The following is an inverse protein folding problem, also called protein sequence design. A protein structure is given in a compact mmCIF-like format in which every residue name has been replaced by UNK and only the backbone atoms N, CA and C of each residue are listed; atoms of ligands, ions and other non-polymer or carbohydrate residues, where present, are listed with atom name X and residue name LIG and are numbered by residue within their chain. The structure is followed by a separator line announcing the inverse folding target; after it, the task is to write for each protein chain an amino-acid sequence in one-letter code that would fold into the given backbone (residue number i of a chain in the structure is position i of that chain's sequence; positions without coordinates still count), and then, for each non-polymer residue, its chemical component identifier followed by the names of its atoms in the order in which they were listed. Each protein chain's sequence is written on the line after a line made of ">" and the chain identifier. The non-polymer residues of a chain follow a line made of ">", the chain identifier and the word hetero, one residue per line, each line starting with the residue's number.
data_IF_716188828655
#
_entry.id   IF_716188828655
#
_cell.length_a   1.000
_cell.length_b   1.000
_cell.length_c   1.000
_cell.angle_alpha   90.00
_cell.angle_beta   90.00
_cell.angle_gamma   90.00
#
_symmetry.space_group_name_H-M   'P 1'
#
loop_
_entity.id
_entity.type
_entity.pdbx_description
1 polymer ?
#
# COMPACT_ATOMS: atom_id res chain seq x y z
N UNK A 1 3.13 -11.81 -14.77
CA UNK A 1 3.76 -11.77 -14.28
C UNK A 1 5.25 -10.45 -13.42
N UNK A 2 4.26 -9.90 -12.38
CA UNK A 2 5.08 -9.04 -12.42
C UNK A 2 6.53 -9.17 -12.34
N UNK A 3 7.09 -8.93 -13.56
CA UNK A 3 8.55 -8.46 -13.87
C UNK A 3 8.85 -6.72 -14.13
N UNK A 4 7.55 -6.13 -14.63
CA UNK A 4 7.15 -4.59 -14.78
C UNK A 4 7.89 -4.12 -13.73
N UNK A 5 8.20 -3.07 -13.78
CA UNK A 5 8.83 -2.08 -12.79
C UNK A 5 8.33 -0.86 -13.00
N UNK A 6 8.12 -0.49 -11.99
CA UNK A 6 6.63 0.73 -12.01
C UNK A 6 8.20 1.98 -10.87
N UNK A 7 7.85 2.94 -11.47
CA UNK A 7 8.26 4.20 -10.77
C UNK A 7 7.39 4.71 -9.61
N UNK A 8 8.05 5.78 -8.18
CA UNK A 8 6.83 5.78 -7.87
C UNK A 8 7.56 7.07 -7.42
N UNK A 9 6.68 8.24 -6.20
CA UNK A 9 7.36 8.94 -5.57
C UNK A 9 6.10 9.82 -4.98
N UNK A 10 6.69 10.10 -3.60
CA UNK A 10 5.68 11.09 -2.71
C UNK A 10 5.53 12.10 -3.37
N UNK A 11 4.32 12.61 -3.10
CA UNK A 11 3.70 14.05 -3.00
C UNK A 11 4.42 14.86 -4.18
N UNK A 12 5.54 15.53 -3.03
CA UNK A 12 6.49 16.73 -3.19
C UNK A 12 7.49 16.32 -4.06
N UNK A 13 7.90 14.88 -4.66
CA UNK A 13 9.15 13.98 -5.24
C UNK A 13 10.27 13.61 -4.67
N UNK A 14 10.54 14.45 -3.30
CA UNK A 14 11.65 14.49 -2.57
C UNK A 14 12.13 12.50 -2.54
N UNK A 15 11.03 11.88 -2.63
CA UNK A 15 11.00 10.46 -2.37
C UNK A 15 10.87 9.93 -3.46
N UNK A 16 11.54 9.18 -4.02
CA UNK A 16 11.47 8.60 -5.33
C UNK A 16 11.88 7.19 -5.39
N UNK A 17 11.37 5.97 -5.84
CA UNK A 17 11.45 4.88 -6.00
C UNK A 17 11.12 3.92 -6.85
N UNK A 18 11.67 2.60 -6.94
CA UNK A 18 11.56 2.00 -8.23
C UNK A 18 11.02 0.49 -7.79
N UNK A 19 9.70 -0.18 -7.95
CA UNK A 19 9.52 -1.67 -7.62
C UNK A 19 9.17 -2.10 -8.51
N UNK A 20 9.30 -3.17 -8.71
CA UNK A 20 8.86 -4.59 -9.08
C UNK A 20 7.65 -5.13 -8.18
N UNK A 21 6.41 -5.43 -8.78
CA UNK A 21 5.22 -5.63 -7.83
C UNK A 21 5.24 -7.02 -7.93
N UNK A 22 4.66 -7.97 -7.28
CA UNK A 22 4.87 -9.02 -7.15
C UNK A 22 3.74 -10.26 -7.88
N UNK A 23 3.05 -9.31 -7.52
CA UNK A 23 1.28 -9.51 -8.39
C UNK A 23 0.75 -8.69 -9.47
N UNK A 24 1.52 -7.55 -9.81
CA UNK A 24 0.90 -6.43 -10.41
C UNK A 24 -0.50 -6.06 -9.72
N UNK A 25 -1.40 -5.42 -9.91
CA UNK A 25 -2.22 -4.96 -9.31
C UNK A 25 -3.50 -5.89 -8.57
N UNK A 26 -2.94 -7.28 -8.82
CA UNK A 26 -4.16 -8.22 -8.16
C UNK A 26 -4.35 -7.81 -7.17
N UNK A 27 -3.54 -7.79 -6.28
CA UNK A 27 -3.00 -8.10 -4.82
C UNK A 27 -3.51 -6.26 -3.70
N UNK A 28 -4.43 -5.44 -4.73
CA UNK A 28 -4.75 -3.99 -4.52
C UNK A 28 -5.64 -4.65 -3.17
N UNK A 29 -5.62 -3.98 -1.74
CA UNK A 29 -6.36 -3.89 -0.78
C UNK A 29 -6.10 -2.77 -0.04
N UNK A 30 -7.42 -2.84 0.90
CA UNK A 30 -7.53 -1.56 2.33
C UNK A 30 -7.38 -2.80 3.76
N UNK A 31 -7.63 -2.14 4.49
CA UNK A 31 -7.07 -3.20 5.65
C UNK A 31 -8.18 -2.10 6.76
N UNK A 32 -8.85 -2.78 7.57
CA UNK A 32 -9.61 -2.18 8.44
C UNK A 32 -8.76 -1.89 9.97
N UNK A 33 -7.35 -2.31 10.10
CA UNK A 33 -6.69 -1.80 11.41
C UNK A 33 -6.71 -0.73 11.94
N UNK A 34 -6.44 -0.13 12.98
CA UNK A 34 -7.00 1.03 13.44
C UNK A 34 -5.85 1.80 12.68
N UNK A 35 -4.96 1.61 12.14
CA UNK A 35 -3.87 2.78 11.14
C UNK A 35 -4.57 2.78 9.83
N UNK A 36 -4.59 1.69 9.41
CA UNK A 36 -4.61 1.54 7.93
C UNK A 36 -5.89 1.83 7.46
N UNK A 37 -7.04 1.88 8.50
CA UNK A 37 -8.06 2.34 8.12
C UNK A 37 -8.81 4.15 8.18
N UNK A 38 -7.39 5.08 9.06
CA UNK A 38 -7.06 6.05 9.09
C UNK A 38 -6.36 6.88 8.09
N UNK A 39 -5.12 5.91 7.43
CA UNK A 39 -4.49 6.26 6.38
C UNK A 39 -5.07 5.80 5.02
N UNK A 40 -6.20 5.48 4.96
CA UNK A 40 -7.05 5.31 3.63
C UNK A 40 -6.56 4.80 2.07
N UNK A 41 -4.97 4.20 2.37
CA UNK A 41 -4.30 4.01 0.92
C UNK A 41 -4.73 2.94 0.41
N UNK A 42 -4.84 2.33 -0.83
CA UNK A 42 -4.74 1.31 -1.43
C UNK A 42 -3.46 0.63 -1.74
N UNK A 43 -3.29 -0.25 -0.97
CA UNK A 43 -1.49 -1.03 -1.48
C UNK A 43 -1.52 -2.28 -2.69
N UNK A 44 -0.52 -2.64 -2.52
CA UNK A 44 -0.29 -3.60 -3.74
C UNK A 44 1.26 -4.47 -3.15
N UNK A 45 1.52 -5.29 -3.24
CA UNK A 45 2.43 -6.24 -2.42
C UNK A 45 3.93 -5.99 -3.69
N UNK A 46 5.04 -5.99 -2.85
CA UNK A 46 6.26 -6.37 -3.22
C UNK A 46 7.12 -7.13 -2.61
N UNK A 47 8.15 -8.16 -3.31
CA UNK A 47 9.02 -8.33 -2.47
C UNK A 47 10.04 -7.64 -1.64
N UNK A 48 10.93 -7.54 -0.49
CA UNK A 48 11.91 -7.06 -0.30
C UNK A 48 12.84 -6.64 -1.00
N UNK A 49 13.32 -7.81 -2.02
CA UNK A 49 14.13 -7.08 -2.65
C UNK A 49 13.52 -6.54 -4.00
N UNK A 50 12.59 -6.42 -4.26
CA UNK A 50 11.27 -5.80 -5.73
C UNK A 50 11.53 -3.80 -5.05
N UNK A 51 12.05 -3.37 -3.91
CA UNK A 51 11.73 -2.50 -3.86
C UNK A 51 13.10 -1.48 -3.65
N UNK A 52 13.01 -0.55 -4.53
CA UNK A 52 14.65 0.69 -4.38
C UNK A 52 14.17 1.81 -4.29
N UNK A 53 15.20 3.10 -2.93
CA UNK A 53 14.52 4.31 -2.85
C UNK A 53 16.03 4.35 -3.88
N UNK A 54 15.46 5.30 -4.67
CA UNK A 54 16.39 6.41 -5.59
C UNK A 54 16.56 7.13 -5.01
N UNK A 55 16.07 7.91 -4.65
CA UNK A 55 16.21 9.15 -4.47
C UNK A 55 15.37 9.67 -2.67
N UNK A 56 16.12 10.38 -1.58
CA UNK A 56 15.17 11.32 -0.59
C UNK A 56 15.41 9.90 0.38
N UNK A 57 15.75 9.23 0.61
CA UNK A 57 16.19 7.91 1.23
C UNK A 57 15.86 8.50 2.69
N UNK A 58 16.72 9.70 3.38
CA UNK A 58 17.17 10.24 4.28
C UNK A 58 15.65 11.16 4.70
N UNK A 59 14.76 11.45 3.47
CA UNK A 59 13.26 11.72 4.00
C UNK A 59 12.30 10.97 4.46
N UNK A 60 12.70 9.91 4.21
CA UNK A 60 11.90 9.18 5.00
C UNK A 60 11.60 9.01 6.13
N UNK A 61 10.58 9.03 7.08
CA UNK A 61 10.48 8.67 7.83
C UNK A 61 9.88 7.21 8.35
N UNK A 62 9.74 7.15 9.84
CA UNK A 62 9.44 5.10 10.29
C UNK A 62 8.50 5.55 11.31
N UNK A 63 6.86 5.30 10.94
CA UNK A 63 6.18 4.66 12.19
C UNK A 63 5.96 3.47 12.55
N UNK A 64 5.65 3.50 13.85
CA UNK A 64 5.59 1.76 14.02
C UNK A 64 4.75 2.25 15.59
N UNK A 65 3.68 0.94 15.78
CA UNK A 65 3.39 0.77 16.89
C UNK A 65 2.87 -0.69 17.11
N UNK A 66 2.23 -0.64 18.55
CA UNK A 66 2.13 -1.64 19.43
C UNK A 66 3.38 -2.95 19.37
N UNK A 67 3.54 -4.21 18.49
CA UNK A 67 4.26 -4.76 18.37
C UNK A 67 5.42 -3.82 17.51
N UNK A 68 5.16 -2.81 16.86
CA UNK A 68 6.45 -2.65 16.18
C UNK A 68 6.89 -3.55 14.78
N UNK A 69 6.14 -4.80 14.62
CA UNK A 69 6.67 -5.78 13.84
C UNK A 69 6.30 -4.72 12.40
N UNK A 70 5.12 -4.63 12.04
CA UNK A 70 4.82 -3.85 10.67
C UNK A 70 5.97 -2.27 11.30
N UNK A 71 6.27 -1.66 9.98
CA UNK A 71 7.46 -0.67 9.49
C UNK A 71 6.36 0.05 8.64
N UNK A 72 5.95 1.49 8.75
CA UNK A 72 5.22 2.52 7.98
C UNK A 72 6.28 3.26 7.88
N UNK A 73 6.81 3.72 6.74
CA UNK A 73 7.57 4.54 5.57
C UNK A 73 6.79 5.72 5.33
N UNK A 74 6.92 6.92 5.72
CA UNK A 74 6.39 8.48 4.55
C UNK A 74 7.21 9.02 4.74
N UNK A 75 7.14 10.03 3.70
CA UNK A 75 8.07 11.44 3.22
C UNK A 75 7.64 12.28 4.41
N UNK A 76 8.95 12.77 5.07
CA UNK A 76 8.59 13.96 6.56
C UNK A 76 8.39 15.25 5.40
N UNK A 77 8.78 15.34 4.29
CA UNK A 77 8.57 16.57 4.05
C UNK A 77 6.64 16.58 3.69
N UNK A 78 6.19 15.99 2.92
CA UNK A 78 4.75 15.91 2.59
C UNK A 78 3.98 14.84 3.24
N UNK A 79 4.73 13.92 4.08
CA UNK A 79 3.85 13.30 4.39
C UNK A 79 2.78 12.27 4.03
N UNK A 80 2.83 12.24 3.26
CA UNK A 80 2.79 11.01 2.22
C UNK A 80 3.28 9.47 2.52
N UNK A 81 2.16 8.64 2.33
CA UNK A 81 3.09 7.25 2.52
C UNK A 81 3.64 6.48 1.51
N UNK A 82 4.74 6.05 1.53
CA UNK A 82 4.67 4.93 0.76
C UNK A 82 5.10 3.68 0.28
N UNK A 83 5.14 3.37 1.29
CA UNK A 83 5.39 1.70 1.64
C UNK A 83 5.59 1.29 3.21
N UNK A 84 4.88 0.25 3.27
CA UNK A 84 5.17 -0.14 4.61
C UNK A 84 5.57 -2.10 4.68
N UNK A 85 6.39 -2.27 5.87
CA UNK A 85 6.31 -3.71 5.75
C UNK A 85 5.29 -4.73 6.48
N UNK A 86 4.72 -5.62 6.17
CA UNK A 86 3.61 -6.14 6.40
C UNK A 86 3.84 -6.82 7.81
N UNK A 87 3.06 -6.98 8.76
CA UNK A 87 2.85 -7.60 10.25
C UNK A 87 2.89 -8.97 9.79
N UNK A 88 1.72 -9.19 9.02
CA UNK A 88 1.68 -10.67 8.55
C UNK A 88 2.28 -11.31 7.34
N UNK A 89 3.28 -10.83 6.99
CA UNK A 89 4.26 -11.34 6.00
C UNK A 89 5.54 -10.40 5.93
N UNK A 90 6.24 -10.50 6.96
CA UNK A 90 7.31 -9.70 6.81
C UNK A 90 7.84 -9.55 5.88
N UNK A 91 8.26 -10.59 4.63
CA UNK A 91 9.37 -10.77 3.76
C UNK A 91 8.51 -9.66 2.44
N UNK A 92 7.28 -9.24 2.53
CA UNK A 92 6.83 -8.41 1.75
C UNK A 92 6.57 -7.19 2.38
N UNK A 93 6.59 -6.05 1.31
CA UNK A 93 6.23 -4.80 1.50
C UNK A 93 4.67 -4.36 0.93
N UNK A 94 3.83 -3.41 1.30
CA UNK A 94 3.04 -3.05 0.84
C UNK A 94 3.34 -1.86 0.13
N UNK A 95 3.19 -1.70 -1.62
CA UNK A 95 3.27 -0.38 -2.07
C UNK A 95 1.78 0.95 -2.15
N UNK A 96 2.35 2.09 -1.86
CA UNK A 96 0.64 3.36 -2.10
C UNK A 96 0.83 3.07 -3.33
N UNK A 97 -0.42 2.86 -4.23
CA UNK A 97 -0.76 2.49 -5.33
C UNK A 97 -0.81 4.19 -5.87
N UNK A 98 -0.85 5.10 -5.06
CA UNK A 98 -0.81 6.72 -5.19
C UNK A 98 -0.08 7.04 -5.73
N UNK A 99 1.38 6.68 -5.17
CA UNK A 99 2.55 6.91 -5.42
C UNK A 99 3.44 6.61 -6.71
N UNK A 100 2.26 5.26 -7.37
CA UNK A 100 3.03 4.59 -9.09
C UNK A 100 2.55 5.74 -9.65
N UNK A 101 3.88 6.05 -10.30
CA UNK A 101 3.54 6.61 -11.86
C UNK A 101 2.63 6.35 -13.00
N UNK A 102 1.73 7.12 -13.20
CA UNK A 102 0.31 6.46 -14.41
C UNK A 102 -0.98 6.03 -13.87
N UNK A 103 -0.74 5.70 -12.09
CA UNK A 103 -1.83 5.30 -11.20
C UNK A 103 -2.26 5.87 -10.47
N UNK A 104 -4.05 5.61 -10.46
CA UNK A 104 -4.85 6.42 -9.26
C UNK A 104 -5.40 4.95 -8.67
N UNK A 105 -5.30 5.44 -7.69
CA UNK A 105 -6.39 4.37 -6.39
C UNK A 105 -7.93 3.94 -7.42
N UNK A 106 -8.43 4.99 -7.66
CA UNK A 106 -9.34 5.64 -8.19
C UNK A 106 -9.56 5.12 -9.72
N UNK A 107 -8.33 4.37 -10.02
CA UNK A 107 -8.68 3.16 -11.89
C UNK A 107 -9.30 2.18 -11.41
N UNK A 108 -9.87 1.89 -9.88
CA UNK A 108 -9.54 0.35 -9.27
C UNK A 108 -11.13 0.21 -9.13
N UNK A 109 -12.28 0.11 -10.00
CA UNK A 109 -13.87 -0.25 -9.60
C UNK A 109 -13.84 -0.95 -8.52
N UNK A 110 -13.08 -2.14 -8.06
CA UNK A 110 -13.46 -2.47 -6.90
C UNK A 110 -12.02 -2.85 -6.30
N UNK A 111 -12.26 -2.50 -4.34
CA UNK A 111 -10.81 -2.75 -3.94
C UNK A 111 -11.28 -3.52 -2.61
N UNK A 112 -10.76 -5.25 -2.52
CA UNK A 112 -11.02 -6.13 -1.29
C UNK A 112 -10.08 -4.99 0.03
N UNK A 113 -11.18 -5.48 1.05
CA UNK A 113 -10.81 -4.50 2.46
C UNK A 113 -10.78 -6.00 3.22
N UNK A 114 -9.38 -6.28 3.40
CA UNK A 114 -9.03 -6.95 4.75
C UNK A 114 -9.49 -6.78 5.69
N UNK A 115 -9.76 -7.82 6.65
CA UNK A 115 -9.86 -7.76 8.08
C UNK A 115 -8.46 -7.63 8.85
N UNK A 116 -8.06 -6.34 9.51
CA UNK A 116 -7.09 -6.04 9.58
C UNK A 116 -7.77 -5.94 11.59
N UNK A 117 -8.82 -5.78 11.85
CA UNK A 117 -9.16 -5.82 13.47
C UNK A 117 -9.24 -7.39 13.89
N UNK A 118 -9.06 -8.07 13.08
CA UNK A 118 -8.81 -9.80 13.33
C UNK A 118 -7.54 -9.98 12.83
N UNK A 119 -6.53 -9.39 13.45
CA UNK A 119 -5.43 -10.06 12.23
C UNK A 119 -4.62 -11.32 12.17
N UNK A 120 -4.47 -12.12 11.15
CA UNK A 120 -4.08 -13.24 11.00
C UNK A 120 -3.10 -13.59 12.38
N UNK A 121 -2.14 -12.81 12.68
CA UNK A 121 -1.14 -12.42 13.56
C UNK A 121 -1.45 -12.79 15.25
N UNK A 122 -2.99 -12.17 15.52
CA UNK A 122 -3.55 -12.53 17.09
C UNK A 122 -4.53 -13.90 16.87
N UNK A 123 -4.56 -14.42 15.78
CA UNK A 123 -5.49 -15.42 15.86
C UNK A 123 -4.74 -16.95 16.23
N UNK A 124 -4.08 -17.66 17.54
CA UNK A 124 -4.22 -18.36 17.73
C UNK A 124 -4.44 -19.79 16.80
N UNK A 125 -5.73 -19.54 16.40
CA UNK A 125 -5.97 -20.81 15.41
C UNK A 125 -5.65 -20.71 14.28
N UNK A 126 -5.03 -19.42 13.53
CA UNK A 126 -4.15 -19.45 12.36
C UNK A 126 -4.89 -19.65 11.25
N UNK A 127 -6.35 -18.72 11.85
CA UNK A 127 -7.55 -18.88 10.62
C UNK A 127 -7.07 -17.92 9.27
N UNK A 128 -5.40 -17.27 9.00
CA UNK A 128 -5.57 -16.46 8.13
C UNK A 128 -6.16 -15.64 7.81
N UNK A 129 -5.83 -14.78 6.55
CA UNK A 129 -6.66 -13.41 6.53
C UNK A 129 -7.90 -13.51 6.04
N UNK A 130 -8.80 -12.43 6.54
CA UNK A 130 -9.91 -12.38 6.39
C UNK A 130 -10.64 -11.37 5.45
N UNK A 131 -11.73 -11.15 4.34
CA UNK A 131 -11.91 -10.46 3.70
C UNK A 131 -12.89 -9.70 4.53
N UNK A 132 -12.92 -8.60 4.62
CA UNK A 132 -14.24 -7.82 5.55
C UNK A 132 -14.91 -6.98 4.54
N UNK A 133 -14.92 -7.08 3.57
CA UNK A 133 -16.05 -6.34 2.45
C UNK A 133 -15.19 -5.63 0.99
N UNK A 134 -15.99 -5.35 0.44
CA UNK A 134 -15.48 -4.90 -0.38
C UNK A 134 -15.88 -3.37 -0.82
N UNK A 135 -14.77 -2.32 -1.75
CA UNK A 135 -15.14 -0.83 -1.72
C UNK A 135 -15.31 -0.57 -2.94
N UNK A 136 -16.43 0.08 -3.60
CA UNK A 136 -16.36 0.22 -5.21
C UNK A 136 -16.17 2.03 -5.61
N UNK A 137 -15.90 1.90 -6.21
CA UNK A 137 -15.74 3.11 -7.24
C UNK A 137 -16.44 3.46 -8.62
N UNK A 138 -17.78 3.96 -8.25
CA UNK A 138 -18.77 3.57 -9.48
C UNK A 138 -18.29 5.48 -10.28
N UNK A 139 -17.71 6.02 -11.05
CA UNK A 139 -17.34 7.12 -11.44
C UNK A 139 -18.82 7.80 -12.34
N UNK A 140 -19.09 9.01 -11.94
CA UNK A 140 -19.56 9.64 -12.45
C UNK A 140 -19.90 9.43 -13.85
N UNK A 141 -20.66 9.52 -14.84
CA UNK A 141 -20.96 9.66 -15.81
C UNK A 141 -20.25 10.69 -16.65
N UNK A 142 -18.89 10.32 -17.60
CA UNK A 142 -18.39 11.73 -17.87
C UNK A 142 -19.57 12.95 -18.49
N UNK A 143 -19.33 14.16 -18.88
CA UNK A 143 -19.75 14.82 -19.05
C UNK A 143 -19.81 14.67 -20.47
N UNK A 144 -18.59 14.40 -20.90
CA UNK A 144 -18.47 13.94 -22.72
C UNK A 144 -17.59 15.49 -22.91
N UNK A 145 -18.25 16.73 -22.80
CA UNK A 145 -17.30 17.42 -23.35
C UNK A 145 -16.36 18.34 -22.69
N UNK A 146 -16.30 17.61 -22.04
CA UNK A 146 -14.92 18.58 -20.88
C UNK A 146 -13.92 19.13 -22.30
#
# INVERSE_FOLDING_TARGET
>A
MGTEVHEGACHCGTVRFRVRLSDGFATARRCTCSYCRMRGAVAVSARLDGLEIVDGEGALSLYTFNTGSAKHWFCSRCGIYTHHQRRSKPDEYGINVACLAGVSPFDFPEVVVNDGENHPADDPQGAGARIAGVLRFDPTPSKGTK
#
